data_IF_945704605989
#
_entry.id   IF_945704605989
#
_cell.length_a   1.000
_cell.length_b   1.000
_cell.length_c   1.000
_cell.angle_alpha   90.00
_cell.angle_beta   90.00
_cell.angle_gamma   90.00
#
_symmetry.space_group_name_H-M   'P 1'
#
loop_
_entity.id
_entity.type
_entity.pdbx_description
1 polymer ?
#
# COMPACT_ATOMS: atom_id res chain seq x y z
N UNK A 1 10.00 -18.01 -14.42
CA UNK A 1 9.46 -17.36 -13.20
C UNK A 1 8.29 -16.73 -12.74
N UNK A 2 7.80 -17.33 -12.28
CA UNK A 2 6.33 -17.21 -12.44
C UNK A 2 5.94 -15.86 -11.02
N UNK A 3 5.49 -14.98 -11.72
CA UNK A 3 5.35 -13.72 -11.70
C UNK A 3 4.53 -13.31 -10.28
N UNK A 4 3.44 -14.50 -10.03
CA UNK A 4 2.41 -15.14 -9.78
C UNK A 4 2.56 -14.61 -7.71
N UNK A 5 3.89 -14.60 -7.20
CA UNK A 5 4.44 -14.00 -5.81
C UNK A 5 4.37 -12.68 -5.63
N UNK A 6 4.52 -11.72 -7.12
CA UNK A 6 4.97 -10.44 -6.73
C UNK A 6 3.81 -9.24 -6.46
N UNK A 7 3.68 -8.09 -5.55
CA UNK A 7 2.78 -7.61 -5.35
C UNK A 7 2.65 -6.95 -6.66
N UNK A 8 1.37 -6.61 -6.81
CA UNK A 8 0.74 -5.85 -8.22
C UNK A 8 1.30 -4.17 -7.50
N UNK A 9 2.63 -3.92 -8.20
CA UNK A 9 2.66 -1.95 -7.69
C UNK A 9 1.22 -1.67 -8.09
N UNK A 10 0.85 -1.00 -8.88
CA UNK A 10 -0.25 -0.44 -9.05
C UNK A 10 -1.38 -0.73 -8.67
N UNK A 11 -1.91 -1.70 -8.40
CA UNK A 11 -2.89 -1.84 -7.12
C UNK A 11 -2.63 -2.06 -5.60
N UNK A 12 -1.79 -1.83 -5.78
CA UNK A 12 -1.33 -1.66 -3.68
C UNK A 12 -1.12 -0.12 -4.03
N UNK A 13 -0.82 0.50 -4.67
CA UNK A 13 -0.65 2.07 -4.70
C UNK A 13 -2.00 2.42 -4.92
N UNK A 14 -3.38 2.01 -5.23
CA UNK A 14 -4.10 2.49 -5.68
C UNK A 14 -5.12 2.25 -4.43
N UNK A 15 -4.67 1.03 -3.71
CA UNK A 15 -5.75 0.54 -2.79
C UNK A 15 -5.17 0.95 -1.28
N UNK A 16 -3.74 2.27 -0.91
CA UNK A 16 -3.07 2.41 -0.02
C UNK A 16 -4.02 4.06 0.02
N UNK A 17 -4.47 4.07 1.57
CA UNK A 17 -5.70 5.36 1.89
C UNK A 17 -6.22 5.20 0.94
N UNK A 18 -7.27 3.75 0.65
CA UNK A 18 -8.27 3.87 -0.33
C UNK A 18 -8.12 5.08 -1.82
N UNK A 19 -6.89 4.93 -1.98
CA UNK A 19 -6.32 5.41 -3.44
C UNK A 19 -6.16 7.07 -2.84
N UNK A 20 -6.48 8.00 -1.83
CA UNK A 20 -5.83 8.92 -1.87
C UNK A 20 -4.48 9.47 -2.14
N UNK A 21 -3.63 8.32 -1.28
CA UNK A 21 -2.27 8.49 -1.25
C UNK A 21 -1.66 8.27 -2.92
N UNK A 22 -2.49 7.67 -3.70
CA UNK A 22 -2.17 7.93 -5.08
C UNK A 22 -2.42 8.90 -5.52
N UNK A 23 -3.14 9.72 -5.63
CA UNK A 23 -3.97 11.18 -5.74
C UNK A 23 -2.61 12.47 -5.35
N UNK A 24 -2.23 11.95 -3.77
CA UNK A 24 -1.17 12.18 -3.29
C UNK A 24 0.31 12.64 -3.80
N UNK A 25 0.47 11.82 -4.02
CA UNK A 25 1.88 11.52 -5.20
C UNK A 25 1.90 12.06 -6.26
N UNK A 26 0.90 12.00 -7.24
CA UNK A 26 0.67 12.54 -8.26
C UNK A 26 0.92 14.06 -7.87
N UNK A 27 -0.29 15.15 -7.33
CA UNK A 27 0.00 16.22 -6.62
C UNK A 27 1.30 16.52 -6.68
N UNK A 28 2.27 16.00 -5.37
CA UNK A 28 3.70 16.40 -4.90
C UNK A 28 4.58 16.17 -6.10
N UNK A 29 4.48 15.39 -6.72
CA UNK A 29 5.42 15.13 -8.22
C UNK A 29 5.25 16.34 -8.85
N UNK A 30 3.79 16.34 -9.14
CA UNK A 30 3.51 17.93 -9.96
C UNK A 30 3.98 19.46 -9.34
N UNK A 31 3.93 19.20 -8.46
CA UNK A 31 4.11 20.28 -7.62
C UNK A 31 5.97 20.91 -7.66
N UNK A 32 6.47 19.54 -7.12
CA UNK A 32 7.88 19.84 -7.11
C UNK A 32 8.34 20.12 -8.74
N UNK A 33 7.83 19.32 -9.57
CA UNK A 33 8.59 19.59 -11.11
C UNK A 33 8.45 20.73 -11.26
N UNK A 34 6.99 21.56 -11.05
CA UNK A 34 6.72 22.92 -11.54
C UNK A 34 7.56 23.57 -10.92
N UNK A 35 7.48 23.72 -9.51
CA UNK A 35 8.67 24.32 -8.22
C UNK A 35 9.85 24.37 -8.94
N UNK A 36 10.53 23.05 -9.31
CA UNK A 36 11.79 23.19 -10.07
C UNK A 36 12.24 24.05 -10.82
N UNK A 37 10.92 24.06 -11.92
CA UNK A 37 11.02 24.78 -13.30
C UNK A 37 11.11 25.92 -13.12
N UNK A 38 10.26 26.56 -12.42
CA UNK A 38 9.91 28.21 -12.21
C UNK A 38 11.10 28.24 -11.12
N UNK A 39 11.50 28.00 -10.20
CA UNK A 39 12.51 28.23 -8.97
C UNK A 39 14.07 28.15 -9.62
N UNK A 40 14.04 27.03 -10.67
CA UNK A 40 15.62 26.56 -10.56
C UNK A 40 16.73 26.20 -9.52
N UNK A 41 15.66 25.29 -8.14
CA UNK A 41 16.48 24.91 -7.31
C UNK A 41 15.72 23.47 -7.04
N UNK A 42 16.66 22.61 -6.56
CA UNK A 42 16.65 20.79 -6.91
C UNK A 42 14.98 20.94 -5.56
N UNK A 43 14.40 19.98 -6.20
CA UNK A 43 13.16 19.49 -4.91
C UNK A 43 13.61 17.83 -4.87
N UNK A 44 12.50 17.74 -3.79
CA UNK A 44 12.63 16.18 -3.44
C UNK A 44 11.42 15.22 -3.41
N UNK A 45 11.57 14.48 -3.42
CA UNK A 45 10.16 13.57 -2.94
C UNK A 45 10.36 12.37 -2.22
N UNK A 46 10.26 11.85 -1.42
CA UNK A 46 10.78 10.85 -0.53
C UNK A 46 9.41 9.86 -0.37
N UNK A 47 9.40 8.66 -0.52
CA UNK A 47 8.26 7.90 0.12
C UNK A 47 9.21 6.76 0.79
N UNK A 48 8.29 6.65 1.62
CA UNK A 48 8.83 5.62 2.82
C UNK A 48 7.73 4.54 3.20
N UNK A 49 7.95 3.50 3.53
CA UNK A 49 7.04 2.30 3.70
C UNK A 49 7.77 1.41 4.80
N UNK A 50 6.98 1.63 5.70
CA UNK A 50 7.04 0.79 7.37
C UNK A 50 6.24 0.03 7.31
N UNK A 51 7.00 -1.34 7.64
CA UNK A 51 6.10 -2.86 7.52
C UNK A 51 6.07 -3.44 9.21
N UNK A 52 4.65 -3.38 9.69
CA UNK A 52 5.02 -3.57 11.02
C UNK A 52 4.05 -4.83 11.09
N UNK A 53 4.28 -5.98 11.82
CA UNK A 53 3.17 -6.71 12.07
C UNK A 53 1.87 -6.51 13.21
N UNK A 54 0.81 -6.78 12.72
CA UNK A 54 -0.13 -6.26 13.62
C UNK A 54 -0.64 -7.13 14.85
N UNK A 55 -0.20 -7.93 14.57
CA UNK A 55 -0.19 -9.01 15.88
C UNK A 55 0.71 -9.93 16.41
N UNK A 56 1.31 -10.72 17.25
CA UNK A 56 2.44 -11.84 17.35
C UNK A 56 1.53 -13.28 17.34
N UNK A 57 0.84 -13.64 17.08
CA UNK A 57 0.08 -14.23 16.37
C UNK A 57 0.56 -15.09 15.11
N UNK A 58 1.09 -15.78 15.19
CA UNK A 58 1.38 -16.45 13.81
C UNK A 58 0.53 -16.49 12.45
N UNK A 59 -0.98 -16.78 13.22
CA UNK A 59 -2.50 -16.72 12.72
C UNK A 59 -2.57 -16.13 11.29
N UNK A 60 -2.51 -14.46 12.32
CA UNK A 60 -3.19 -13.31 11.53
C UNK A 60 -1.96 -13.26 10.73
N UNK A 61 -2.20 -13.40 9.34
CA UNK A 61 -1.15 -12.70 8.15
C UNK A 61 -1.24 -11.32 8.17
N UNK A 62 -1.30 -10.59 8.95
CA UNK A 62 -1.82 -9.18 8.59
C UNK A 62 -0.46 -8.11 8.90
N UNK A 63 -0.46 -7.26 7.80
CA UNK A 63 0.77 -6.41 8.43
C UNK A 63 0.24 -4.76 8.05
N UNK A 64 0.90 -4.01 8.53
CA UNK A 64 0.45 -2.43 9.43
C UNK A 64 0.95 -1.89 8.16
N UNK A 65 1.23 -1.25 7.13
CA UNK A 65 2.09 -0.49 6.49
C UNK A 65 1.80 0.47 6.44
N UNK A 66 2.76 1.46 7.37
CA UNK A 66 2.72 2.51 7.61
C UNK A 66 3.68 3.21 5.93
N UNK A 67 2.81 4.21 5.35
CA UNK A 67 3.26 5.07 4.12
C UNK A 67 3.66 6.29 4.36
N UNK A 68 4.90 7.00 4.24
CA UNK A 68 4.75 8.40 4.14
C UNK A 68 5.96 9.14 3.35
N UNK A 69 4.66 10.19 2.52
CA UNK A 69 4.92 11.03 1.78
C UNK A 69 5.91 12.04 2.04
N UNK A 70 6.78 12.12 2.24
CA UNK A 70 7.50 13.74 2.14
C UNK A 70 8.53 14.14 1.05
N UNK A 71 7.92 15.67 0.59
CA UNK A 71 8.19 16.35 -0.29
C UNK A 71 8.90 17.61 0.12
N UNK A 72 9.63 18.50 -0.65
CA UNK A 72 10.19 19.32 -0.57
C UNK A 72 9.85 20.06 -2.26
N UNK A 73 9.27 20.98 -2.09
CA UNK A 73 8.93 22.10 -2.77
C UNK A 73 9.87 23.45 -2.96
N UNK A 74 10.87 23.97 -3.92
CA UNK A 74 11.30 25.08 -4.11
C UNK A 74 10.36 26.23 -4.61
N UNK A 75 10.21 27.09 -4.03
CA UNK A 75 9.86 29.00 -3.52
C UNK A 75 11.04 29.62 -4.10
N UNK A 76 9.77 30.84 -5.23
CA UNK A 76 10.73 32.04 -4.85
C UNK A 76 11.78 32.38 -3.69
N UNK A 77 11.42 32.20 -2.72
CA UNK A 77 12.07 32.78 -1.83
C UNK A 77 11.74 31.59 -0.61
N UNK A 78 12.47 30.85 -0.74
CA UNK A 78 12.91 29.40 0.45
C UNK A 78 12.56 28.28 -0.50
N UNK A 79 11.99 27.20 0.33
CA UNK A 79 11.54 26.02 0.82
C UNK A 79 10.42 26.20 1.35
N UNK A 80 9.15 24.77 0.41
CA UNK A 80 8.39 24.30 1.55
C UNK A 80 8.38 23.08 1.68
N UNK A 81 8.37 22.62 2.68
CA UNK A 81 8.28 21.35 2.47
C UNK A 81 7.06 20.55 3.59
N UNK A 82 6.37 19.09 2.44
CA UNK A 82 5.14 18.77 3.15
C UNK A 82 5.40 17.02 3.69
N UNK A 83 5.08 16.81 4.88
CA UNK A 83 4.93 15.47 5.07
C UNK A 83 3.70 14.94 5.35
N UNK A 84 3.61 13.71 4.88
CA UNK A 84 1.83 13.12 5.11
C UNK A 84 1.89 11.68 5.61
N UNK A 85 1.77 11.20 6.65
CA UNK A 85 1.98 9.78 7.29
C UNK A 85 0.70 9.32 7.58
N UNK A 86 0.29 7.96 6.77
CA UNK A 86 -0.92 7.33 6.83
C UNK A 86 -0.73 5.60 7.46
N UNK A 87 -1.47 5.07 7.66
CA UNK A 87 -1.36 3.52 7.87
C UNK A 87 -2.27 2.55 7.12
N UNK A 88 -1.97 2.02 6.38
CA UNK A 88 -3.24 0.17 5.50
C UNK A 88 -2.92 -0.90 6.25
N UNK A 89 -3.75 -1.64 6.61
CA UNK A 89 -3.34 -2.83 7.40
C UNK A 89 -3.68 -3.60 5.85
N UNK A 90 -2.96 -4.03 5.51
CA UNK A 90 -2.94 -5.28 4.23
C UNK A 90 -2.49 -6.87 4.70
N UNK A 91 -3.22 -8.15 4.00
CA UNK A 91 -2.82 -8.96 4.23
C UNK A 91 -1.67 -9.69 3.57
N UNK A 92 -0.66 -10.90 3.82
CA UNK A 92 0.09 -11.03 3.30
C UNK A 92 -0.08 -12.27 2.83
N UNK A 93 -0.15 -12.56 1.46
CA UNK A 93 -0.83 -14.27 0.91
C UNK A 93 0.12 -14.89 0.28
N UNK A 94 -0.10 -15.71 -0.20
CA UNK A 94 0.81 -16.83 -0.52
C UNK A 94 2.26 -16.47 -1.32
N UNK A 95 3.13 -16.61 -0.94
CA UNK A 95 4.27 -16.03 -1.41
C UNK A 95 4.74 -14.59 -1.53
N UNK A 96 4.11 -14.01 -0.38
CA UNK A 96 4.35 -12.94 0.40
C UNK A 96 3.99 -11.42 -0.32
N UNK A 97 2.85 -11.73 -1.51
CA UNK A 97 1.96 -10.76 -2.21
C UNK A 97 0.67 -10.19 -0.89
N UNK A 98 1.11 -8.76 -1.33
CA UNK A 98 -0.17 -7.64 -0.80
C UNK A 98 -1.07 -7.76 -1.08
N UNK A 99 -2.01 -7.95 -0.56
CA UNK A 99 -3.58 -7.21 -0.77
C UNK A 99 -4.26 -6.80 0.32
N UNK A 100 -5.33 -5.81 -0.06
CA UNK A 100 -6.70 -5.68 1.03
C UNK A 100 -7.37 -6.94 1.30
N UNK A 101 -7.60 -7.97 0.44
CA UNK A 101 -8.36 -8.90 0.65
C UNK A 101 -7.31 -9.97 0.82
N UNK A 102 -7.75 -10.99 1.67
CA UNK A 102 -7.44 -12.49 1.27
C UNK A 102 -7.83 -13.16 0.55
N UNK A 103 -6.57 -13.71 -0.21
CA UNK A 103 -6.63 -14.33 -1.90
C UNK A 103 -7.43 -16.16 -1.45
N UNK A 104 -7.39 -16.56 -0.18
CA UNK A 104 -7.78 -17.88 0.26
C UNK A 104 -8.94 -17.32 1.00
N UNK A 105 -10.30 -17.49 0.95
CA UNK A 105 -11.48 -17.98 0.90
C UNK A 105 -11.28 -19.60 0.36
N UNK A 106 -10.89 -20.28 0.61
CA UNK A 106 -11.04 -21.56 -0.37
C UNK A 106 -12.43 -21.82 -0.35
N UNK A 107 -12.83 -23.07 -1.22
CA UNK A 107 -13.89 -22.61 -1.96
C UNK A 107 -15.17 -22.83 -0.71
N UNK A 108 -15.93 -21.95 -0.50
CA UNK A 108 -16.86 -21.90 0.64
C UNK A 108 -17.29 -22.85 0.14
N UNK A 109 -18.75 -23.55 -1.33
CA UNK A 109 -19.22 -24.55 -1.43
C UNK A 109 -18.98 -25.27 -1.77
N UNK A 110 -19.07 -26.47 -1.72
CA UNK A 110 -19.06 -27.97 -3.30
C UNK A 110 -20.24 -27.28 -4.36
N UNK A 111 -19.66 -27.72 -5.27
CA UNK A 111 -20.36 -27.67 -6.93
C UNK A 111 -21.79 -27.55 -6.86
N UNK A 112 -22.07 -28.42 -5.83
CA UNK A 112 -23.77 -28.80 -5.27
C UNK A 112 -23.99 -27.65 -4.48
N UNK A 113 -23.74 -26.58 -3.82
CA UNK A 113 -23.96 -25.56 -3.04
C UNK A 113 -23.79 -25.58 -1.14
N UNK A 114 -23.57 -26.62 -1.17
CA UNK A 114 -22.88 -27.26 0.19
C UNK A 114 -21.85 -26.52 0.59
N UNK A 115 -21.78 -26.64 2.23
CA UNK A 115 -20.52 -25.63 2.79
C UNK A 115 -19.11 -26.92 2.96
N UNK A 116 -18.12 -26.31 2.54
CA UNK A 116 -17.08 -27.32 1.92
C UNK A 116 -16.44 -27.54 3.59
N UNK A 117 -15.81 -28.99 3.46
CA UNK A 117 -15.73 -29.62 4.05
C UNK A 117 -14.56 -29.29 5.46
N UNK A 118 -14.27 -28.53 4.94
CA UNK A 118 -13.08 -27.80 6.06
C UNK A 118 -13.67 -26.54 7.05
N UNK A 119 -15.22 -26.67 6.60
CA UNK A 119 -15.46 -25.54 7.83
C UNK A 119 -16.46 -26.65 8.62
N UNK A 120 -16.77 -27.72 8.65
CA UNK A 120 -17.40 -29.06 9.51
C UNK A 120 -16.38 -29.46 10.58
N UNK A 121 -14.74 -28.95 10.52
CA UNK A 121 -13.70 -29.44 11.38
C UNK A 121 -14.00 -28.59 12.76
N UNK A 122 -14.59 -27.44 12.19
CA UNK A 122 -14.23 -26.48 13.23
C UNK A 122 -15.49 -26.22 14.34
N UNK A 123 -16.73 -26.60 14.20
CA UNK A 123 -17.45 -27.27 15.52
C UNK A 123 -17.46 -28.30 16.25
#
# INVERSE_FOLDING_TARGET
MSNERLTDVPEFMGELDGGVFQNKIAVALSEVAFGVLNNGQKGKVTLTFELDRMSNSVEEKRVMIKHKLAYVRPTPRGKSSEEDSTETPMYVNRGGKLTILQEDQGQLFSLKGDPDAKLRSQQ
#
